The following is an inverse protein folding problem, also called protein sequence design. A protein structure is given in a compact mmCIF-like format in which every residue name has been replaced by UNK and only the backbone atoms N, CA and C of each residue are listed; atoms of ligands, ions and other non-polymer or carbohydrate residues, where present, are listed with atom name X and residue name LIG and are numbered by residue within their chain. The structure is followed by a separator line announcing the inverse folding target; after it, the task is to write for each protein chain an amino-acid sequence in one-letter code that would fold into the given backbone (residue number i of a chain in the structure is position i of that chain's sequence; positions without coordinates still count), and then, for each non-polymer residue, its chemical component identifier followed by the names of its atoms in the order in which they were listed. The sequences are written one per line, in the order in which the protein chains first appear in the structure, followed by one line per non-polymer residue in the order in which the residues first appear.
data_IF_753103859146
#
_entry.id   IF_753103859146
#
_cell.length_a   1.000
_cell.length_b   1.000
_cell.length_c   1.000
_cell.angle_alpha   90.00
_cell.angle_beta   90.00
_cell.angle_gamma   90.00
#
_symmetry.space_group_name_H-M   'P 1'
#
loop_
_entity.id
_entity.type
_entity.pdbx_description
1 polymer ?
#
# COMPACT_ATOMS: atom_id res chain seq x y z
N UNK A 1 -1.43 -3.41 3.13
CA UNK A 1 -1.98 -3.91 1.98
C UNK A 1 -3.53 -3.99 1.73
N UNK A 2 -3.31 -3.27 0.71
CA UNK A 2 -5.18 -3.11 -0.59
C UNK A 2 -4.98 -4.15 -1.39
N UNK A 3 -6.42 -5.02 -1.44
CA UNK A 3 -6.61 -5.18 -2.92
C UNK A 3 -8.12 -4.36 -4.05
N UNK A 4 -8.16 -4.68 -4.85
CA UNK A 4 -9.13 -4.06 -5.82
C UNK A 4 -10.49 -4.47 -5.02
N UNK A 5 -10.91 -5.50 -4.04
CA UNK A 5 -12.02 -5.74 -3.72
C UNK A 5 -12.24 -5.45 -2.61
N UNK A 6 -11.50 -4.36 -1.94
CA UNK A 6 -11.29 -3.28 -0.73
C UNK A 6 -11.80 -2.29 -1.07
N UNK A 7 -11.72 -1.73 -2.11
CA UNK A 7 -11.85 -0.02 -2.60
C UNK A 7 -12.95 0.07 -3.43
N UNK A 8 -14.09 0.06 -2.31
CA UNK A 8 -15.26 0.18 -2.77
C UNK A 8 -15.22 1.49 -3.21
N UNK A 9 -15.18 2.35 -2.90
CA UNK A 9 -15.06 3.83 -4.09
C UNK A 9 -13.61 4.42 -4.42
N UNK A 10 -13.64 5.02 -5.31
CA UNK A 10 -12.27 5.48 -6.03
C UNK A 10 -11.52 6.12 -5.32
N UNK A 11 -12.68 7.38 -4.82
CA UNK A 11 -12.33 8.48 -3.50
C UNK A 11 -11.01 8.04 -2.60
N UNK A 12 -11.39 6.60 -2.10
CA UNK A 12 -10.49 6.15 -0.92
C UNK A 12 -8.77 6.33 -1.17
N UNK A 13 -8.73 6.07 -3.05
CA UNK A 13 -7.21 6.34 -3.22
C UNK A 13 -6.85 7.64 -3.29
N UNK A 14 -7.43 8.77 -3.10
CA UNK A 14 -6.87 9.83 -2.60
C UNK A 14 -5.97 10.25 -1.91
N UNK A 15 -6.34 9.89 -0.49
CA UNK A 15 -4.99 9.86 0.38
C UNK A 15 -4.02 8.67 0.50
N UNK A 16 -4.22 7.45 0.21
CA UNK A 16 -3.07 6.88 -0.75
C UNK A 16 -1.91 7.66 -1.59
N UNK A 17 -2.97 8.25 -2.78
CA UNK A 17 -1.99 9.17 -4.07
C UNK A 17 -1.40 10.37 -3.44
N UNK A 18 -1.97 10.95 -1.88
CA UNK A 18 -1.36 12.36 -1.67
C UNK A 18 0.13 11.47 -0.66
N UNK A 19 -0.63 10.60 -0.06
CA UNK A 19 0.57 10.27 0.94
C UNK A 19 1.83 9.97 0.46
N UNK A 20 1.52 8.88 -0.88
CA UNK A 20 2.42 8.50 -1.71
C UNK A 20 3.37 9.93 -2.32
N UNK A 21 2.93 10.71 -2.70
CA UNK A 21 3.14 11.78 -4.14
C UNK A 21 3.63 12.88 -2.90
N UNK A 22 3.59 13.07 -1.60
CA UNK A 22 4.38 13.91 -0.55
C UNK A 22 4.23 13.36 0.69
N UNK A 23 3.91 12.50 0.99
CA UNK A 23 4.40 12.02 2.54
C UNK A 23 3.31 12.18 3.40
N UNK A 24 2.38 13.32 2.97
CA UNK A 24 1.25 13.41 3.69
C UNK A 24 -0.59 13.89 3.36
N UNK A 25 -0.48 13.74 4.07
CA UNK A 25 -2.54 13.61 4.55
C UNK A 25 -2.82 15.01 4.43
N UNK A 26 -3.37 16.03 4.32
CA UNK A 26 -4.30 17.08 4.63
C UNK A 26 -5.24 16.54 5.66
N UNK A 27 -4.79 17.26 6.32
CA UNK A 27 -6.15 17.45 7.92
C UNK A 27 -6.41 15.74 8.43
N UNK A 28 -5.45 14.67 8.20
CA UNK A 28 -5.84 13.50 8.52
C UNK A 28 -5.82 13.24 9.95
N UNK A 29 -5.03 14.49 10.83
CA UNK A 29 -4.94 15.10 12.10
C UNK A 29 -5.34 16.03 12.68
N UNK A 30 -5.81 16.52 14.17
CA UNK A 30 -6.44 17.22 14.63
C UNK A 30 -5.17 18.14 15.12
N UNK A 31 -5.06 19.46 14.80
CA UNK A 31 -4.13 20.35 14.82
C UNK A 31 -3.45 19.96 15.96
N UNK A 32 -4.33 19.76 17.04
CA UNK A 32 -3.41 19.29 18.93
C UNK A 32 -2.98 18.43 18.76
N UNK A 33 -3.43 17.01 18.10
CA UNK A 33 -3.01 15.60 18.06
C UNK A 33 -1.33 15.61 17.27
N UNK A 34 -1.48 16.21 16.07
CA UNK A 34 -0.46 16.64 15.19
C UNK A 34 0.41 17.63 16.45
N UNK A 35 0.47 18.46 17.07
CA UNK A 35 1.51 19.14 18.19
C UNK A 35 1.89 18.09 18.95
N UNK A 36 1.10 17.18 19.44
CA UNK A 36 1.57 16.22 20.31
C UNK A 36 2.42 15.15 19.69
N UNK A 37 2.29 14.59 18.78
CA UNK A 37 3.31 14.11 17.93
C UNK A 37 4.59 14.51 17.91
N UNK A 38 4.68 15.88 17.40
CA UNK A 38 5.67 16.67 16.98
C UNK A 38 6.64 16.81 18.50
N UNK A 39 5.90 17.01 19.75
CA UNK A 39 6.50 17.08 20.69
C UNK A 39 6.67 15.78 21.57
N UNK A 40 6.29 14.82 21.16
CA UNK A 40 7.21 13.38 21.34
C UNK A 40 8.25 13.21 20.28
N UNK A 41 8.55 13.54 19.10
CA UNK A 41 9.65 12.76 18.66
C UNK A 41 10.70 14.38 18.90
N UNK A 42 10.58 15.01 19.78
CA UNK A 42 11.17 16.50 20.06
C UNK A 42 12.59 15.46 20.79
N UNK A 43 12.83 14.63 21.63
CA UNK A 43 13.63 14.17 22.55
C UNK A 43 14.19 13.51 21.53
N UNK A 44 13.71 12.02 20.67
CA UNK A 44 14.28 11.65 19.44
C UNK A 44 15.51 12.32 18.45
N UNK A 45 14.38 13.38 17.89
CA UNK A 45 15.30 14.47 16.92
C UNK A 45 16.05 15.07 17.67
N UNK A 46 16.58 15.47 18.84
CA UNK A 46 17.96 16.37 19.59
C UNK A 46 18.74 14.88 19.75
N UNK A 47 18.54 13.60 20.00
CA UNK A 47 19.69 12.51 20.41
C UNK A 47 20.51 12.27 18.86
N UNK A 48 19.59 12.81 18.12
CA UNK A 48 20.02 12.67 16.19
C UNK A 48 20.93 14.03 16.29
N UNK A 49 21.10 15.16 16.76
CA UNK A 49 21.54 15.85 16.55
C UNK A 49 20.35 17.50 15.61
N UNK A 50 19.31 16.65 15.69
CA UNK A 50 18.26 18.15 14.49
C UNK A 50 17.81 19.47 15.52
N UNK A 51 18.02 19.98 14.62
CA UNK A 51 17.98 21.61 15.46
C UNK A 51 16.27 21.52 15.70
N UNK A 52 15.81 22.28 16.58
CA UNK A 52 14.94 22.49 17.63
C UNK A 52 14.01 23.34 16.92
N UNK A 53 13.62 22.77 15.46
CA UNK A 53 12.59 23.80 14.82
C UNK A 53 11.63 23.55 14.35
N UNK A 54 10.37 23.85 14.37
CA UNK A 54 9.27 23.29 13.80
C UNK A 54 8.97 22.86 12.25
N UNK A 55 9.60 23.48 11.37
CA UNK A 55 10.06 22.63 9.93
C UNK A 55 10.92 21.52 10.44
N UNK A 56 11.75 21.69 11.00
CA UNK A 56 12.75 20.34 11.19
C UNK A 56 12.14 18.93 11.56
N UNK A 57 11.46 19.21 12.90
CA UNK A 57 10.77 17.77 13.38
C UNK A 57 9.99 17.73 12.57
N UNK A 58 9.16 18.74 11.70
CA UNK A 58 7.97 18.17 10.98
C UNK A 58 8.82 17.11 9.65
N UNK A 59 9.81 17.56 9.37
CA UNK A 59 10.65 17.54 8.43
C UNK A 59 11.15 15.73 8.41
N UNK A 60 11.50 15.72 9.83
CA UNK A 60 12.57 14.39 10.28
C UNK A 60 10.93 13.67 10.60
N UNK A 61 10.01 14.26 11.14
CA UNK A 61 8.74 13.21 10.97
C UNK A 61 7.88 12.54 9.71
N UNK A 62 8.16 13.04 8.63
CA UNK A 62 7.69 12.97 7.08
C UNK A 62 8.83 12.05 6.85
N UNK A 63 9.73 11.92 6.96
CA UNK A 63 11.06 11.01 6.68
C UNK A 63 10.84 9.79 7.39
N UNK A 64 10.85 10.28 9.24
CA UNK A 64 10.78 8.70 9.46
C UNK A 64 9.36 8.25 9.10
N UNK A 65 8.08 8.50 8.70
CA UNK A 65 7.38 8.02 8.20
C UNK A 65 7.49 7.79 7.13
N UNK A 66 8.14 8.06 6.14
CA UNK A 66 8.18 7.43 4.87
C UNK A 66 9.41 5.86 4.72
N UNK A 67 10.24 6.07 5.90
CA UNK A 67 11.45 4.88 5.98
C UNK A 67 10.16 3.80 6.27
N UNK A 68 9.63 4.05 7.37
CA UNK A 68 9.04 2.87 8.45
C UNK A 68 7.41 2.67 7.67
N UNK A 69 6.86 3.43 6.79
CA UNK A 69 5.70 3.23 6.32
C UNK A 69 5.88 2.22 4.62
N UNK A 70 5.17 1.00 4.80
CA UNK A 70 5.29 0.77 2.70
C UNK A 70 3.83 0.46 3.00
N UNK A 71 3.77 0.46 1.35
CA UNK A 71 2.63 0.56 0.97
C UNK A 71 1.91 -0.63 -0.35
N UNK A 72 1.67 -1.59 0.07
CA UNK A 72 1.19 -2.90 -1.09
C UNK A 72 -0.20 -2.62 -1.63
N UNK A 73 -0.21 -2.41 -2.72
CA UNK A 73 -1.72 -2.12 -3.65
C UNK A 73 -1.55 -3.73 -4.15
N UNK A 74 -2.57 -4.30 -4.79
CA UNK A 74 -2.95 -4.99 -5.27
C UNK A 74 -4.16 -5.35 -6.38
N UNK A 75 -3.78 -4.45 -7.35
CA UNK A 75 -4.39 -4.31 -8.56
C UNK A 75 -4.90 -5.91 -9.38
N UNK A 76 -5.83 -5.72 -10.37
CA UNK A 76 -6.20 -5.90 -11.43
C UNK A 76 -5.67 -5.69 -12.63
N UNK A 77 -4.91 -5.93 -13.73
CA UNK A 77 -4.26 -5.49 -15.06
C UNK A 77 -5.76 -5.70 -15.88
N UNK A 78 -6.85 -6.44 -15.43
CA UNK A 78 -7.59 -7.01 -16.72
C UNK A 78 -8.92 -5.65 -16.80
N UNK A 79 -8.71 -5.28 -17.67
CA UNK A 79 -10.39 -3.73 -18.01
C UNK A 79 -9.60 -2.73 -18.02
N UNK A 80 -10.42 -1.91 -17.82
CA UNK A 80 -9.81 -0.25 -18.01
C UNK A 80 -9.33 0.14 -16.88
N UNK A 81 -10.06 -0.37 -15.65
CA UNK A 81 -10.51 -0.06 -14.10
C UNK A 81 -8.55 0.60 -13.96
N UNK A 82 -7.35 -0.07 -14.31
CA UNK A 82 -5.98 0.29 -13.89
C UNK A 82 -5.82 1.67 -14.61
N UNK A 83 -6.43 1.58 -15.97
CA UNK A 83 -5.79 3.38 -16.71
C UNK A 83 -6.27 3.98 -16.29
N UNK A 84 -7.52 4.04 -16.37
CA UNK A 84 -8.55 5.19 -15.37
C UNK A 84 -8.03 5.22 -13.91
N UNK A 85 -7.60 4.35 -13.21
CA UNK A 85 -6.91 4.99 -11.91
C UNK A 85 -4.98 5.02 -11.91
N UNK A 86 -4.76 4.93 -13.18
CA UNK A 86 -3.68 5.65 -13.33
C UNK A 86 -3.61 6.57 -14.11
N UNK A 87 -4.42 7.41 -14.56
CA UNK A 87 -4.31 9.15 -15.01
C UNK A 87 -5.00 9.74 -13.62
N UNK A 88 -5.93 8.99 -12.82
CA UNK A 88 -5.95 9.87 -11.49
C UNK A 88 -5.59 10.13 -10.35
N UNK A 89 -4.74 8.92 -10.37
CA UNK A 89 -4.22 8.94 -9.12
C UNK A 89 -2.82 9.10 -9.78
N UNK A 90 -2.09 9.77 -10.39
CA UNK A 90 -0.54 9.53 -10.80
C UNK A 90 0.84 9.62 -9.80
N UNK A 91 0.71 9.60 -8.75
CA UNK A 91 1.32 9.17 -7.52
C UNK A 91 1.44 8.16 -7.26
N UNK A 92 -0.19 7.37 -7.51
CA UNK A 92 -0.17 5.80 -7.04
C UNK A 92 0.68 5.03 -7.99
N UNK A 93 1.28 5.52 -9.10
CA UNK A 93 1.97 4.90 -11.10
C UNK A 93 3.64 5.63 -10.36
N UNK A 94 3.67 6.94 -10.03
CA UNK A 94 4.95 7.47 -10.13
C UNK A 94 5.64 7.31 -9.10
N UNK A 95 5.56 6.85 -7.63
CA UNK A 95 5.64 6.72 -6.57
C UNK A 95 5.82 5.29 -6.13
N UNK A 96 5.45 4.51 -7.12
CA UNK A 96 5.10 2.49 -6.39
C UNK A 96 6.33 2.23 -7.37
N UNK A 97 7.10 0.60 -6.95
CA UNK A 97 7.30 0.15 -8.11
C UNK A 97 6.08 -1.11 -8.57
N UNK A 98 6.28 -1.07 -9.87
CA UNK A 98 4.96 -2.00 -10.09
C UNK A 98 5.56 -3.75 -10.60
N UNK A 99 4.85 -4.64 -9.72
CA UNK A 99 5.21 -5.89 -10.42
C UNK A 99 4.01 -6.63 -11.16
N UNK A 100 4.38 -6.76 -12.02
CA UNK A 100 3.80 -7.43 -13.15
C UNK A 100 3.10 -8.90 -12.84
N UNK A 101 2.70 -9.51 -12.51
CA UNK A 101 1.79 -10.88 -12.38
C UNK A 101 1.42 -11.57 -13.58
N UNK A 102 1.77 -12.58 -14.38
CA UNK A 102 1.86 -12.83 -15.58
C UNK A 102 0.81 -14.23 -15.40
N UNK A 103 0.05 -14.77 -16.11
CA UNK A 103 -1.13 -16.01 -15.96
C UNK A 103 -0.07 -17.53 -15.63
N UNK A 104 -0.20 -17.90 -14.77
CA UNK A 104 0.22 -18.97 -14.25
C UNK A 104 0.58 -19.77 -15.70
N UNK A 105 1.33 -20.69 -15.50
CA UNK A 105 1.79 -21.60 -16.92
C UNK A 105 0.96 -23.06 -16.36
N UNK A 106 0.52 -23.78 -17.41
CA UNK A 106 -0.31 -25.08 -16.86
C UNK A 106 0.26 -25.81 -16.12
N UNK A 107 1.53 -26.10 -16.65
CA UNK A 107 2.14 -26.90 -15.03
C UNK A 107 2.05 -26.75 -13.98
N UNK A 108 2.41 -25.46 -13.47
CA UNK A 108 2.13 -24.73 -12.02
C UNK A 108 0.81 -25.08 -11.95
N UNK A 109 -0.14 -24.74 -12.73
CA UNK A 109 -1.83 -24.80 -12.33
C UNK A 109 -1.88 -26.42 -11.94
N UNK A 110 -1.66 -27.36 -12.82
CA UNK A 110 -1.64 -28.47 -12.06
C UNK A 110 -1.02 -28.89 -11.21
N UNK A 111 0.02 -28.70 -10.69
CA UNK A 111 1.39 -28.74 -9.61
C UNK A 111 0.56 -28.46 -8.24
N UNK A 112 -0.16 -27.23 -8.46
CA UNK A 112 -1.14 -26.79 -7.47
C UNK A 112 -2.12 -27.92 -7.03
N UNK A 113 -3.18 -27.78 -7.90
CA UNK A 113 -4.29 -28.69 -8.53
C UNK A 113 -3.74 -30.44 -7.47
N UNK A 114 -2.83 -30.82 -7.87
CA UNK A 114 -2.57 -31.86 -7.59
C UNK A 114 -2.21 -31.83 -5.67
N UNK A 115 -1.14 -30.34 -5.50
CA UNK A 115 -1.08 -30.45 -3.95
C UNK A 115 -2.39 -29.93 -2.42
N UNK A 116 -3.74 -29.48 -3.74
CA UNK A 116 -4.71 -29.02 -2.57
C UNK A 116 -5.64 -30.23 -2.78
N UNK A 117 -5.54 -30.66 -4.03
CA UNK A 117 -6.71 -31.94 -3.92
C UNK A 117 -6.46 -33.37 -3.90
N UNK A 118 -5.05 -33.35 -3.60
CA UNK A 118 -4.08 -35.19 -3.07
C UNK A 118 -4.90 -35.54 -1.99
N UNK A 119 -5.24 -34.83 -1.00
CA UNK A 119 -5.67 -35.12 0.18
C UNK A 119 -7.35 -35.31 0.12
N UNK A 120 -8.19 -35.21 -1.46
CA UNK A 120 -9.39 -35.11 -1.47
C UNK A 120 -9.95 -36.54 -1.59
N UNK A 121 -10.76 -37.43 -1.02
CA UNK A 121 -11.24 -38.84 -0.93
C UNK A 121 -12.49 -38.32 -2.22
N UNK A 122 -12.45 -38.68 -3.47
CA UNK A 122 -13.28 -38.31 -4.55
C UNK A 122 -14.07 -39.92 -4.50
N UNK A 123 -15.82 -39.79 -4.46
CA UNK A 123 -16.00 -41.06 -4.60
C UNK A 123 -16.10 -41.08 -6.19
N UNK A 124 -15.87 -42.67 -5.66
CA UNK A 124 -15.59 -43.85 -7.27
C UNK A 124 -16.38 -43.16 -8.86
N UNK A 125 -18.17 -42.78 -8.49
CA UNK A 125 -18.80 -41.99 -9.61
C UNK A 125 -18.39 -40.67 -10.44
N UNK A 126 -17.61 -40.63 -9.67
CA UNK A 126 -17.10 -38.69 -10.03
C UNK A 126 -16.13 -39.05 -11.39
N UNK A 127 -16.11 -40.20 -11.89
CA UNK A 127 -15.01 -40.20 -12.95
C UNK A 127 -15.50 -40.24 -14.20
N UNK A 128 -16.78 -39.86 -14.22
CA UNK A 128 -17.43 -40.80 -15.68
C UNK A 128 -18.18 -39.25 -16.27
#
# INVERSE_FOLDING_TARGET
MLTDTQIKEEKFLIPINDMLSSGWISDLFPKEDYENMIQNLRNEAKGMGIKDTSENLTQYFLDKMRKNLHVVLCFSPVGEIMRIRSRKFPGIINSTSIDWFHPWPKKALIDVAYRFLGDVQLPADSLR
#
